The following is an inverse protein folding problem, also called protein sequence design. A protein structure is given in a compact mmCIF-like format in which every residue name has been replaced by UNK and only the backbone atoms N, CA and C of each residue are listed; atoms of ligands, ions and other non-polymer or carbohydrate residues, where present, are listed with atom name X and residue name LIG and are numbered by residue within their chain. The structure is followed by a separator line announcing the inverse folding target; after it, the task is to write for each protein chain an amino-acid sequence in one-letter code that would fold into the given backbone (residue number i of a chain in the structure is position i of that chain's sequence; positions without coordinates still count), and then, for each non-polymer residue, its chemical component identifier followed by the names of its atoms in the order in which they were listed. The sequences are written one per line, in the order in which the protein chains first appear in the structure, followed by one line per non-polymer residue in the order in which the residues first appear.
data_IF_362458488792
#
_entry.id   IF_362458488792
#
_cell.length_a   1.000
_cell.length_b   1.000
_cell.length_c   1.000
_cell.angle_alpha   90.00
_cell.angle_beta   90.00
_cell.angle_gamma   90.00
#
_symmetry.space_group_name_H-M   'P 1'
#
loop_
_entity.id
_entity.type
_entity.pdbx_description
1 polymer ?
#
# COMPACT_ATOMS: atom_id res chain seq x y z
N UNK A 1 19.66 11.54 0.67
CA UNK A 1 18.90 10.17 0.74
C UNK A 1 17.98 9.83 -0.18
N UNK A 2 17.88 8.92 -0.88
CA UNK A 2 16.39 8.59 -1.53
C UNK A 2 15.30 7.69 -1.21
N UNK A 3 14.54 8.14 -0.88
CA UNK A 3 13.38 7.63 -0.17
C UNK A 3 12.46 6.93 -0.83
N UNK A 4 12.38 6.66 -2.42
CA UNK A 4 11.50 5.75 -2.92
C UNK A 4 12.50 5.34 -4.14
N UNK A 5 12.40 3.89 -4.59
CA UNK A 5 12.97 3.42 -5.47
C UNK A 5 12.74 2.00 -5.43
N UNK A 6 13.40 0.99 -5.95
CA UNK A 6 13.19 -0.26 -6.43
C UNK A 6 14.18 -0.88 -5.56
N UNK A 7 13.32 -2.02 -4.57
CA UNK A 7 14.61 -3.26 -3.84
C UNK A 7 14.10 -4.78 -4.36
N UNK A 8 15.27 -5.42 -3.98
CA UNK A 8 15.27 -6.71 -4.69
C UNK A 8 14.99 -7.76 -3.84
N UNK A 9 14.69 -8.59 -3.32
CA UNK A 9 14.45 -9.65 -2.61
C UNK A 9 15.04 -11.13 -3.30
N UNK A 10 15.48 -12.15 -2.77
CA UNK A 10 15.39 -13.53 -2.94
C UNK A 10 14.02 -14.12 -2.65
N UNK A 11 13.45 -14.72 -3.69
CA UNK A 11 12.62 -15.69 -3.24
C UNK A 11 12.70 -17.03 -3.43
N UNK A 12 13.23 -17.61 -3.97
CA UNK A 12 13.99 -18.88 -4.23
C UNK A 12 14.56 -19.27 -5.17
N UNK A 13 15.71 -20.23 -4.52
CA UNK A 13 16.74 -20.86 -4.96
C UNK A 13 16.71 -22.10 -5.06
N UNK A 14 17.42 -22.73 -6.21
CA UNK A 14 17.30 -24.33 -6.93
C UNK A 14 18.83 -24.78 -7.47
N UNK A 15 19.34 -25.67 -6.96
CA UNK A 15 20.54 -25.98 -7.94
C UNK A 15 19.97 -26.73 -9.18
N UNK A 16 21.05 -26.49 -9.96
CA UNK A 16 20.75 -27.45 -11.54
C UNK A 16 21.79 -28.29 -11.57
N UNK A 17 21.09 -29.48 -11.78
CA UNK A 17 22.21 -30.53 -11.77
C UNK A 17 22.60 -30.47 -13.35
N UNK A 18 23.24 -30.04 -14.33
CA UNK A 18 23.79 -29.30 -15.43
C UNK A 18 25.14 -29.04 -15.55
N UNK A 19 25.41 -29.19 -16.62
CA UNK A 19 26.99 -28.89 -16.70
C UNK A 19 26.73 -27.18 -16.91
N UNK A 20 28.21 -26.09 -16.22
CA UNK A 20 27.92 -25.04 -16.32
C UNK A 20 28.32 -24.57 -18.09
N UNK A 21 27.56 -23.98 -18.30
CA UNK A 21 28.02 -23.37 -20.26
C UNK A 21 29.03 -22.83 -20.77
N UNK A 22 30.19 -22.21 -19.39
CA UNK A 22 31.33 -21.53 -19.53
C UNK A 22 32.61 -22.07 -18.89
N UNK A 23 32.04 -23.03 -18.14
CA UNK A 23 33.81 -23.67 -17.51
C UNK A 23 32.79 -25.49 -17.33
N UNK A 24 32.45 -26.20 -17.86
CA UNK A 24 31.67 -27.38 -18.23
C UNK A 24 31.40 -28.13 -16.78
N UNK A 25 32.20 -27.27 -15.79
CA UNK A 25 31.94 -28.10 -13.94
C UNK A 25 30.45 -28.35 -13.92
N UNK A 26 30.07 -29.89 -13.53
CA UNK A 26 29.63 -30.36 -13.10
C UNK A 26 28.66 -29.82 -11.86
N UNK A 27 27.26 -29.62 -11.43
CA UNK A 27 26.86 -29.31 -10.34
C UNK A 27 27.50 -28.33 -9.16
N UNK A 28 27.54 -27.19 -10.93
CA UNK A 28 27.97 -25.98 -10.01
C UNK A 28 27.55 -24.83 -10.39
N UNK A 29 26.33 -24.75 -10.74
CA UNK A 29 25.58 -23.32 -11.22
C UNK A 29 24.28 -23.67 -10.06
N UNK A 30 23.72 -22.64 -9.53
CA UNK A 30 22.57 -21.97 -8.94
C UNK A 30 21.92 -21.47 -9.26
N UNK A 31 20.53 -21.62 -9.33
CA UNK A 31 19.64 -20.86 -9.94
C UNK A 31 18.74 -19.49 -8.74
N UNK A 32 18.69 -18.72 -8.97
CA UNK A 32 17.91 -17.97 -8.18
C UNK A 32 16.96 -17.22 -8.66
N UNK A 33 15.85 -16.62 -8.06
CA UNK A 33 15.05 -16.18 -8.45
C UNK A 33 14.51 -14.76 -7.34
N UNK A 34 14.61 -13.85 -7.63
CA UNK A 34 14.74 -11.95 -7.05
C UNK A 34 13.22 -11.60 -7.73
N UNK A 35 12.39 -11.47 -6.68
CA UNK A 35 11.15 -10.42 -6.54
C UNK A 35 11.73 -8.58 -6.80
N UNK A 36 11.41 -7.94 -7.39
CA UNK A 36 11.49 -6.65 -7.50
C UNK A 36 10.17 -6.21 -6.85
N UNK A 37 10.48 -5.01 -5.59
CA UNK A 37 9.12 -3.99 -5.63
C UNK A 37 10.18 -2.95 -5.20
N UNK A 38 8.98 -2.10 -5.57
CA UNK A 38 8.33 -0.71 -4.92
C UNK A 38 8.36 -0.06 -3.78
N UNK A 39 9.63 0.61 -3.35
CA UNK A 39 9.49 0.94 -1.80
C UNK A 39 9.49 2.70 -1.78
N UNK A 40 8.40 3.05 -0.93
CA UNK A 40 8.78 4.92 -0.79
C UNK A 40 8.42 4.72 0.85
N UNK A 41 9.50 5.52 1.45
CA UNK A 41 9.68 5.92 2.78
C UNK A 41 10.08 4.45 3.44
N UNK A 42 11.24 3.47 3.03
CA UNK A 42 11.73 1.92 2.86
C UNK A 42 10.27 1.41 2.78
N UNK A 43 9.47 1.66 2.57
CA UNK A 43 7.80 1.07 2.90
C UNK A 43 7.79 0.12 1.84
N UNK A 44 7.80 -1.50 1.48
CA UNK A 44 6.97 -1.88 0.38
C UNK A 44 5.90 -1.27 -0.14
N UNK A 45 5.74 -1.22 -1.57
CA UNK A 45 4.48 -0.83 -2.22
C UNK A 45 3.36 -1.86 -2.63
N UNK A 46 4.68 -1.81 -3.94
CA UNK A 46 3.57 -3.10 -4.45
C UNK A 46 5.08 -3.72 -5.97
N UNK A 47 4.74 -5.08 -5.87
CA UNK A 47 6.07 -6.14 -6.00
C UNK A 47 5.77 -5.42 -7.92
N UNK A 48 6.88 -5.03 -8.75
CA UNK A 48 7.37 -4.56 -9.90
C UNK A 48 7.37 -6.16 -11.04
N UNK A 49 8.03 -6.88 -10.62
CA UNK A 49 8.64 -8.56 -11.46
C UNK A 49 9.08 -9.22 -10.92
N UNK A 50 9.55 -10.57 -11.63
CA UNK A 50 10.78 -11.27 -10.98
C UNK A 50 11.55 -11.58 -11.89
N UNK A 51 12.55 -11.45 -11.62
CA UNK A 51 13.91 -11.87 -12.15
C UNK A 51 14.20 -13.31 -11.64
N UNK A 52 15.05 -14.01 -13.17
CA UNK A 52 15.43 -15.38 -12.78
C UNK A 52 17.14 -14.59 -13.00
N UNK A 53 17.88 -15.67 -11.87
CA UNK A 53 19.49 -15.23 -12.47
C UNK A 53 20.17 -16.80 -12.31
N UNK A 54 21.30 -17.01 -13.38
CA UNK A 54 22.11 -18.55 -12.49
C UNK A 54 23.70 -17.62 -11.76
N UNK A 55 23.80 -18.30 -11.33
CA UNK A 55 25.63 -18.35 -10.82
C UNK A 55 26.63 -18.98 -10.46
N UNK A 56 27.47 -19.62 -11.39
CA UNK A 56 28.11 -20.72 -10.96
C UNK A 56 28.88 -20.27 -10.31
N UNK A 57 29.66 -21.30 -9.16
CA UNK A 57 30.31 -21.46 -7.80
C UNK A 57 31.50 -21.54 -8.56
N UNK A 58 31.96 -22.58 -9.78
CA UNK A 58 33.28 -22.19 -10.11
C UNK A 58 33.87 -21.11 -10.48
N UNK A 59 33.31 -20.98 -11.69
CA UNK A 59 32.73 -19.64 -12.64
C UNK A 59 33.24 -18.62 -12.41
N UNK A 60 32.03 -18.32 -11.59
CA UNK A 60 31.68 -16.99 -11.08
C UNK A 60 30.69 -16.34 -12.33
N UNK A 61 30.43 -16.73 -13.82
CA UNK A 61 29.15 -16.80 -14.91
C UNK A 61 28.05 -16.58 -13.95
N UNK A 62 27.54 -15.44 -14.38
CA UNK A 62 25.84 -14.96 -14.29
C UNK A 62 25.40 -14.86 -14.96
N UNK A 63 24.37 -15.58 -15.57
CA UNK A 63 23.34 -15.48 -16.56
C UNK A 63 22.27 -15.02 -16.07
N UNK A 64 21.70 -13.57 -17.04
CA UNK A 64 20.10 -13.76 -17.17
C UNK A 64 19.24 -14.33 -18.02
N UNK A 65 17.76 -14.70 -17.46
CA UNK A 65 16.75 -15.14 -18.17
C UNK A 65 17.14 -15.38 -19.83
N UNK A 66 17.31 -14.48 -20.27
CA UNK A 66 17.55 -14.42 -21.55
C UNK A 66 18.47 -15.32 -22.20
N UNK A 67 19.60 -14.93 -21.65
CA UNK A 67 20.83 -16.32 -21.56
C UNK A 67 20.97 -17.59 -21.27
N UNK A 68 19.66 -18.42 -20.60
CA UNK A 68 19.29 -19.49 -20.55
C UNK A 68 19.57 -20.19 -21.68
N UNK A 69 20.49 -21.34 -21.65
CA UNK A 69 20.49 -22.51 -23.01
C UNK A 69 19.00 -23.62 -22.84
N UNK A 70 18.77 -24.26 -23.37
CA UNK A 70 17.37 -24.80 -23.41
C UNK A 70 17.15 -25.68 -22.33
N UNK A 71 17.98 -26.37 -21.79
CA UNK A 71 18.49 -27.20 -20.65
C UNK A 71 17.76 -26.68 -19.38
N UNK A 72 18.68 -25.37 -19.33
CA UNK A 72 17.85 -24.44 -17.60
C UNK A 72 16.10 -24.06 -17.67
N UNK A 73 15.27 -24.37 -18.70
CA UNK A 73 14.18 -23.95 -18.96
C UNK A 73 13.37 -24.74 -17.65
N UNK A 74 13.28 -25.67 -17.76
CA UNK A 74 13.02 -26.99 -17.02
C UNK A 74 13.00 -26.44 -15.70
N UNK A 75 14.14 -26.23 -15.50
CA UNK A 75 14.43 -25.55 -13.62
C UNK A 75 13.76 -24.23 -13.37
N UNK A 76 14.31 -23.58 -14.19
CA UNK A 76 13.42 -21.89 -14.36
C UNK A 76 11.75 -21.97 -14.29
N UNK A 77 11.16 -23.23 -15.07
CA UNK A 77 9.51 -23.00 -14.51
C UNK A 77 9.28 -23.93 -13.69
N UNK A 78 9.86 -24.83 -13.02
CA UNK A 78 9.66 -25.68 -12.30
C UNK A 78 9.77 -24.38 -10.51
N UNK A 79 11.24 -23.82 -10.52
CA UNK A 79 11.35 -23.48 -9.67
C UNK A 79 10.58 -22.16 -9.41
N UNK A 80 10.09 -21.05 -10.61
CA UNK A 80 9.32 -19.92 -10.77
C UNK A 80 7.48 -20.53 -10.12
N UNK A 81 7.12 -21.93 -10.23
CA UNK A 81 6.05 -21.69 -9.44
C UNK A 81 6.16 -22.04 -8.03
N UNK A 82 7.32 -22.11 -7.47
CA UNK A 82 6.60 -23.11 -6.80
C UNK A 82 7.72 -21.36 -5.18
N UNK A 83 8.25 -20.27 -6.41
CA UNK A 83 8.67 -19.36 -5.74
C UNK A 83 7.91 -17.93 -5.74
N UNK A 84 6.87 -18.10 -4.95
CA UNK A 84 5.54 -16.95 -4.81
C UNK A 84 6.18 -15.58 -4.15
N UNK A 85 5.21 -15.30 -4.69
CA UNK A 85 5.50 -13.34 -4.53
C UNK A 85 5.07 -13.00 -3.25
N UNK A 86 5.90 -12.74 -2.11
CA UNK A 86 5.79 -12.12 -0.71
C UNK A 86 4.66 -11.33 -0.31
N UNK A 87 3.55 -11.94 0.42
CA UNK A 87 2.50 -10.84 0.59
C UNK A 87 3.33 -9.44 1.15
N UNK A 88 4.17 -9.59 1.96
CA UNK A 88 4.63 -8.18 2.94
C UNK A 88 4.85 -7.13 1.23
N UNK A 89 5.45 -7.31 0.13
CA UNK A 89 5.35 -6.44 -0.69
C UNK A 89 4.79 -5.61 -1.08
N UNK A 90 3.40 -5.37 -0.78
CA UNK A 90 2.15 -5.13 -0.57
C UNK A 90 1.95 -4.29 1.00
N UNK A 91 2.57 -4.31 1.61
CA UNK A 91 2.67 -3.42 2.91
C UNK A 91 2.27 -2.04 2.82
N UNK A 92 2.61 -1.32 2.25
CA UNK A 92 2.38 0.35 1.89
C UNK A 92 1.01 0.48 1.20
N UNK A 93 0.36 -0.92 0.58
CA UNK A 93 -0.95 -0.39 -0.36
C UNK A 93 -1.75 -0.87 0.93
N UNK A 94 -1.91 -2.14 1.32
CA UNK A 94 -2.71 -2.28 2.37
C UNK A 94 -2.80 -0.97 3.49
N UNK A 95 -1.54 -0.75 3.86
CA UNK A 95 -2.05 0.54 4.54
C UNK A 95 -2.40 1.84 3.96
N UNK A 96 -1.63 2.15 3.24
CA UNK A 96 -2.93 3.08 1.97
C UNK A 96 -4.30 3.12 2.05
N UNK A 97 -5.10 1.75 2.13
CA UNK A 97 -5.63 1.08 1.55
C UNK A 97 -6.74 1.55 3.35
N UNK A 98 -6.26 1.11 4.20
CA UNK A 98 -7.07 1.11 5.84
C UNK A 98 -7.13 2.99 5.95
N UNK A 99 -5.80 3.72 5.68
CA UNK A 99 -6.35 4.91 6.02
C UNK A 99 -7.20 5.54 5.01
N UNK A 100 -7.60 5.28 3.98
CA UNK A 100 -8.60 5.46 2.50
C UNK A 100 -10.19 5.30 3.65
N UNK A 101 -10.46 3.81 4.02
CA UNK A 101 -10.82 3.59 4.42
C UNK A 101 -11.54 4.09 6.11
N UNK A 102 -10.45 4.35 6.91
CA UNK A 102 -10.53 5.14 8.10
C UNK A 102 -11.38 6.37 7.58
N UNK A 103 -10.85 7.44 6.75
CA UNK A 103 -11.18 8.59 6.50
C UNK A 103 -12.86 8.36 5.66
N UNK A 104 -13.03 7.81 5.23
CA UNK A 104 -14.39 7.61 4.57
C UNK A 104 -15.46 7.02 5.17
N UNK A 105 -15.56 5.97 6.61
CA UNK A 105 -16.33 5.23 7.59
C UNK A 105 -16.28 7.08 8.55
N UNK A 106 -14.98 7.40 8.88
CA UNK A 106 -14.87 8.71 9.61
C UNK A 106 -15.95 10.03 8.98
N UNK A 107 -15.40 10.08 8.09
CA UNK A 107 -16.96 11.10 7.57
C UNK A 107 -18.10 10.77 7.73
N UNK A 108 -18.63 8.85 7.03
CA UNK A 108 -20.08 8.90 7.24
C UNK A 108 -20.30 8.91 8.51
N UNK A 109 -19.41 8.64 9.68
CA UNK A 109 -20.22 9.05 11.46
C UNK A 109 -20.09 9.95 11.40
N UNK A 110 -19.54 11.66 11.34
CA UNK A 110 -19.52 12.74 11.16
C UNK A 110 -20.65 13.08 10.83
N UNK A 111 -21.46 12.64 9.75
CA UNK A 111 -22.69 13.27 8.99
C UNK A 111 -23.60 12.77 9.66
N UNK A 112 -23.37 11.51 10.57
CA UNK A 112 -24.80 10.58 10.83
C UNK A 112 -24.90 11.68 12.47
N UNK A 113 -23.82 11.55 12.80
CA UNK A 113 -23.79 12.82 14.37
C UNK A 113 -24.24 14.04 13.87
N UNK A 114 -23.73 14.74 13.19
CA UNK A 114 -24.67 15.80 12.23
C UNK A 114 -25.84 16.27 11.88
N UNK A 115 -25.91 14.99 11.78
CA UNK A 115 -27.96 14.66 10.97
C UNK A 115 -28.69 14.46 12.50
N UNK A 116 -27.92 13.71 12.96
CA UNK A 116 -28.56 13.88 14.88
C UNK A 116 -28.39 15.10 15.58
N UNK A 117 -27.63 16.14 16.04
CA UNK A 117 -27.95 16.99 16.46
C UNK A 117 -28.81 18.23 15.42
N UNK A 118 -28.50 18.09 13.99
CA UNK A 118 -29.76 19.08 13.56
C UNK A 118 -31.11 18.42 13.80
N UNK A 119 -31.32 16.89 14.19
CA UNK A 119 -32.90 16.55 14.12
C UNK A 119 -33.23 16.39 15.56
N UNK A 120 -32.27 16.95 16.67
CA UNK A 120 -32.79 16.76 18.06
C UNK A 120 -32.07 17.93 18.69
N UNK A 121 -32.75 19.07 18.27
CA UNK A 121 -31.65 20.48 19.10
C UNK A 121 -31.80 20.45 20.36
N UNK A 122 -30.79 20.80 21.13
CA UNK A 122 -30.71 20.91 22.90
C UNK A 122 -30.80 22.23 22.54
N UNK A 123 -31.14 22.61 23.98
CA UNK A 123 -30.42 24.26 24.56
C UNK A 123 -28.76 24.14 25.19
N UNK A 124 -28.15 24.95 24.84
CA UNK A 124 -27.28 24.34 24.92
C UNK A 124 -25.76 24.04 23.27
N UNK A 125 -26.66 23.78 22.17
CA UNK A 125 -25.99 23.72 21.11
C UNK A 125 -25.44 24.48 20.38
N UNK A 126 -24.47 24.27 19.25
CA UNK A 126 -23.66 25.47 18.85
C UNK A 126 -24.12 25.03 17.18
N UNK A 127 -24.59 25.86 16.14
CA UNK A 127 -24.40 25.37 15.12
C UNK A 127 -24.27 26.76 14.21
N UNK A 128 -23.52 26.04 13.28
CA UNK A 128 -22.67 27.20 12.25
C UNK A 128 -23.47 27.16 11.24
N UNK A 129 -23.59 28.45 11.12
CA UNK A 129 -24.39 28.75 9.77
C UNK A 129 -23.52 29.76 8.91
N UNK A 130 -24.05 29.53 7.33
CA UNK A 130 -23.20 30.20 6.34
C UNK A 130 -24.19 31.38 5.81
N UNK A 131 -23.91 32.46 5.93
CA UNK A 131 -24.63 33.64 5.41
C UNK A 131 -24.50 33.93 4.00
N UNK A 132 -25.15 34.75 3.19
CA UNK A 132 -25.43 35.01 1.94
C UNK A 132 -24.22 34.97 0.91
N UNK A 133 -23.39 36.24 1.29
CA UNK A 133 -21.73 36.89 1.40
C UNK A 133 -21.06 35.15 1.84
N UNK A 134 -21.24 34.32 1.59
CA UNK A 134 -20.03 33.44 2.16
C UNK A 134 -19.42 33.31 3.71
N UNK A 135 -19.82 34.60 4.21
CA UNK A 135 -19.15 34.22 5.94
C UNK A 135 -20.04 33.19 6.45
N UNK A 136 -19.13 32.81 7.65
CA UNK A 136 -19.49 31.93 8.72
C UNK A 136 -19.73 32.24 10.11
N UNK A 137 -20.90 32.18 10.62
CA UNK A 137 -21.25 32.72 12.23
C UNK A 137 -21.81 31.73 13.10
N UNK A 138 -21.87 31.63 14.31
CA UNK A 138 -22.23 30.64 15.15
C UNK A 138 -23.20 30.96 16.25
N UNK A 139 -24.48 30.45 16.02
CA UNK A 139 -25.50 30.73 17.09
C UNK A 139 -25.78 29.76 18.14
N UNK A 140 -26.34 30.25 19.24
CA UNK A 140 -26.18 29.13 20.19
C UNK A 140 -27.56 28.95 20.48
N UNK A 141 -28.30 27.64 20.84
CA UNK A 141 -29.59 27.46 20.68
C UNK A 141 -29.51 27.81 22.53
N UNK A 142 -30.93 28.33 22.79
CA UNK A 142 -31.13 28.68 23.91
C UNK A 142 -32.30 28.10 24.52
N UNK A 143 -33.38 27.86 23.57
CA UNK A 143 -34.30 27.20 23.96
C UNK A 143 -34.98 26.53 22.91
N UNK A 144 -35.69 24.93 23.15
CA UNK A 144 -36.50 24.44 22.04
C UNK A 144 -37.58 24.51 22.47
N UNK A 145 -38.97 25.05 22.17
CA UNK A 145 -40.34 25.15 22.21
C UNK A 145 -41.05 24.11 21.35
N UNK A 146 -41.33 22.68 21.36
CA UNK A 146 -42.14 22.45 20.33
C UNK A 146 -41.45 21.82 18.91
N UNK A 147 -41.76 22.73 17.66
CA UNK A 147 -41.30 22.64 16.91
C UNK A 147 -40.09 23.94 16.68
N UNK A 148 -40.07 24.87 17.64
CA UNK A 148 -39.96 26.22 17.05
C UNK A 148 -38.39 25.85 17.91
N UNK A 149 -37.14 26.30 17.31
CA UNK A 149 -36.04 26.59 18.09
C UNK A 149 -35.50 28.01 18.62
N UNK A 150 -35.10 28.17 19.37
CA UNK A 150 -35.01 29.74 19.86
C UNK A 150 -33.38 29.87 19.54
N UNK A 151 -32.55 30.70 18.97
CA UNK A 151 -31.56 30.93 18.85
C UNK A 151 -30.74 32.12 18.88
N UNK A 152 -29.41 32.32 20.08
CA UNK A 152 -28.92 33.39 20.41
C UNK A 152 -27.69 34.05 19.90
N UNK A 153 -27.64 34.91 19.36
CA UNK A 153 -26.85 35.53 18.41
C UNK A 153 -26.13 36.51 19.52
N UNK A 154 -24.53 36.19 20.41
CA UNK A 154 -24.13 37.06 21.06
C UNK A 154 -22.84 38.02 19.84
N UNK A 155 -23.35 39.12 19.86
CA UNK A 155 -22.31 40.11 19.24
C UNK A 155 -21.73 40.85 20.31
N UNK A 156 -20.83 40.59 20.63
CA UNK A 156 -19.41 41.55 21.30
C UNK A 156 -19.62 43.07 20.70
N UNK A 157 -20.09 43.71 20.85
CA UNK A 157 -19.67 45.38 20.69
C UNK A 157 -18.31 45.73 21.72
#
# INVERSE_FOLDING_TARGET
MIIYGSKATQIGTADIDEKCPNCETQNSVNMVIIQRYAHVFWIPFLPIGKKALTQCSHCQQVLEKKEFPSNFRGYYEALKIRSKTPVWTFSGAALLAFFILWIVIGGIQNDKRDAKLILSPEAGDIYKFKTEEGQYTLFKVENVVGDTVLLLMRIRV
#
